data_IF_054612805186
#
_entry.id   IF_054612805186
#
_cell.length_a   1.000
_cell.length_b   1.000
_cell.length_c   1.000
_cell.angle_alpha   90.00
_cell.angle_beta   90.00
_cell.angle_gamma   90.00
#
_symmetry.space_group_name_H-M   'P 1'
#
loop_
_entity.id
_entity.type
_entity.pdbx_description
1 polymer ?
#
# COMPACT_ATOMS: atom_id res chain seq x y z
N UNK A 1 -15.34 9.15 30.32
CA UNK A 1 -16.61 8.32 29.27
C UNK A 1 -16.60 7.21 29.19
N UNK A 2 -17.68 6.16 29.52
CA UNK A 2 -17.37 5.02 29.51
C UNK A 2 -17.54 4.20 27.89
N UNK A 3 -16.41 2.90 27.78
CA UNK A 3 -16.68 2.51 26.77
C UNK A 3 -17.43 1.15 26.77
N UNK A 4 -18.48 0.92 25.94
CA UNK A 4 -19.42 0.20 25.22
C UNK A 4 -18.95 -0.71 24.31
N UNK A 5 -19.24 -1.87 25.16
CA UNK A 5 -18.02 -3.21 24.19
C UNK A 5 -19.06 -3.49 22.85
N UNK A 6 -20.34 -3.04 23.03
CA UNK A 6 -21.11 -3.17 21.65
C UNK A 6 -22.15 -2.40 22.08
N UNK A 7 -22.29 -1.48 20.85
CA UNK A 7 -23.26 -0.47 20.69
C UNK A 7 -24.22 -0.69 19.73
N UNK A 8 -25.24 -0.21 19.07
CA UNK A 8 -26.00 0.61 17.97
C UNK A 8 -26.36 1.88 18.00
N UNK A 9 -25.37 2.44 17.17
CA UNK A 9 -25.33 4.22 16.98
C UNK A 9 -26.75 4.15 15.82
N UNK A 10 -27.72 4.93 16.28
CA UNK A 10 -28.82 5.93 15.42
C UNK A 10 -28.47 6.79 15.30
N UNK A 11 -28.25 7.19 14.05
CA UNK A 11 -28.37 8.55 13.22
C UNK A 11 -29.88 9.04 12.92
N UNK A 12 -30.01 10.26 13.27
CA UNK A 12 -31.52 11.06 13.23
C UNK A 12 -31.59 11.76 11.81
N UNK A 13 -32.87 11.88 11.02
CA UNK A 13 -32.10 12.72 9.80
C UNK A 13 -32.55 14.31 10.48
N UNK A 14 -31.65 14.54 9.72
CA UNK A 14 -31.86 16.35 10.19
C UNK A 14 -31.95 16.53 11.58
N UNK A 15 -32.34 18.51 11.80
CA UNK A 15 -32.64 18.83 13.39
C UNK A 15 -33.84 18.40 13.39
N UNK A 16 -34.23 18.32 14.96
CA UNK A 16 -35.55 17.55 15.35
C UNK A 16 -35.69 18.43 16.65
N UNK A 17 -36.78 18.59 17.19
CA UNK A 17 -37.07 19.50 17.83
C UNK A 17 -36.76 18.42 19.65
N UNK A 18 -36.50 18.65 20.37
CA UNK A 18 -36.14 17.78 21.65
C UNK A 18 -37.95 16.83 21.84
N UNK A 19 -38.54 17.29 22.03
CA UNK A 19 -39.94 16.27 22.32
C UNK A 19 -40.27 15.22 20.62
N UNK A 20 -39.89 15.98 19.60
CA UNK A 20 -40.13 14.96 18.43
C UNK A 20 -39.05 13.93 18.44
N UNK A 21 -37.37 14.23 18.80
CA UNK A 21 -36.17 13.52 19.27
C UNK A 21 -36.98 12.34 20.24
N UNK A 22 -37.58 12.33 21.14
CA UNK A 22 -38.30 11.75 22.32
C UNK A 22 -39.11 10.79 21.44
N UNK A 23 -39.86 11.43 20.94
CA UNK A 23 -40.86 10.19 20.11
C UNK A 23 -40.17 9.33 19.61
N UNK A 24 -39.04 9.50 18.56
CA UNK A 24 -38.35 8.66 17.85
C UNK A 24 -37.49 7.70 18.91
N UNK A 25 -36.84 7.93 19.86
CA UNK A 25 -36.27 7.39 20.66
C UNK A 25 -37.50 6.62 21.08
N UNK A 26 -38.24 6.77 21.63
CA UNK A 26 -39.49 5.66 22.32
C UNK A 26 -40.15 4.75 21.40
N UNK A 27 -40.22 5.25 19.96
CA UNK A 27 -40.47 4.32 18.94
C UNK A 27 -39.85 3.18 18.76
N UNK A 28 -37.83 3.35 18.55
CA UNK A 28 -36.99 2.65 18.25
C UNK A 28 -37.25 1.64 19.61
N UNK A 29 -36.95 2.29 20.42
CA UNK A 29 -36.98 1.22 21.57
C UNK A 29 -37.84 0.57 21.65
N UNK A 30 -39.39 0.54 21.45
CA UNK A 30 -40.46 0.29 21.36
C UNK A 30 -40.54 -0.71 20.29
N UNK A 31 -40.25 -0.73 19.37
CA UNK A 31 -39.92 -1.88 18.22
C UNK A 31 -38.81 -2.75 18.63
N UNK A 32 -37.38 -2.18 19.02
CA UNK A 32 -36.07 -3.33 19.92
C UNK A 32 -37.09 -3.58 20.46
N UNK A 33 -38.08 -3.85 21.79
CA UNK A 33 -38.39 -4.60 23.04
C UNK A 33 -39.29 -5.42 22.42
N UNK A 34 -39.76 -5.75 20.89
CA UNK A 34 -40.96 -6.54 20.40
C UNK A 34 -39.54 -7.67 19.61
N UNK A 35 -38.43 -7.66 19.47
CA UNK A 35 -37.76 -8.46 18.51
C UNK A 35 -37.27 -9.72 19.71
N UNK A 36 -36.88 -10.70 19.02
CA UNK A 36 -36.64 -11.94 19.94
C UNK A 36 -34.91 -12.65 19.77
N UNK A 37 -34.46 -11.91 20.44
CA UNK A 37 -32.52 -11.97 20.70
C UNK A 37 -32.13 -11.85 21.83
N UNK A 38 -31.10 -12.05 22.05
CA UNK A 38 -30.43 -11.53 23.03
C UNK A 38 -29.93 -9.97 22.96
N UNK A 39 -30.15 -9.62 24.35
CA UNK A 39 -30.17 -8.22 24.05
C UNK A 39 -28.41 -7.91 24.66
N UNK A 40 -27.54 -7.59 23.82
CA UNK A 40 -26.00 -7.48 24.25
C UNK A 40 -25.49 -5.83 23.31
N UNK A 41 -26.54 -4.94 23.21
CA UNK A 41 -25.59 -3.97 22.93
C UNK A 41 -26.52 -2.74 23.41
N UNK A 42 -25.95 -1.57 23.59
CA UNK A 42 -26.46 -0.57 24.30
C UNK A 42 -26.68 0.41 23.59
N UNK A 43 -27.63 1.33 22.83
CA UNK A 43 -28.87 2.11 22.47
C UNK A 43 -27.44 3.15 22.45
N UNK A 44 -27.21 3.81 21.25
CA UNK A 44 -27.01 5.45 20.85
C UNK A 44 -27.52 6.31 20.16
N UNK A 45 -28.30 7.13 20.35
CA UNK A 45 -28.37 7.74 18.92
C UNK A 45 -27.60 9.71 19.04
N UNK A 46 -27.36 9.51 18.04
CA UNK A 46 -27.04 11.09 17.32
C UNK A 46 -27.96 12.10 16.82
N UNK A 47 -28.02 12.87 18.09
CA UNK A 47 -28.49 14.33 17.73
C UNK A 47 -27.82 15.19 17.24
N UNK A 48 -28.96 15.84 16.02
CA UNK A 48 -28.33 16.86 15.55
C UNK A 48 -28.60 17.92 16.24
N UNK A 49 -27.54 18.96 17.20
CA UNK A 49 -28.02 20.08 17.62
C UNK A 49 -28.09 21.09 16.75
N UNK A 50 -28.67 22.75 17.36
CA UNK A 50 -29.17 23.13 16.79
C UNK A 50 -27.74 24.44 15.83
N UNK A 51 -27.04 24.44 16.33
CA UNK A 51 -25.54 24.51 15.40
C UNK A 51 -24.94 23.55 14.38
N UNK A 52 -24.83 23.70 12.99
CA UNK A 52 -24.59 23.53 12.24
C UNK A 52 -23.32 22.66 12.83
N UNK A 53 -23.34 21.08 12.13
CA UNK A 53 -22.03 19.97 12.58
C UNK A 53 -21.74 19.45 13.92
N UNK A 54 -22.63 20.33 14.77
CA UNK A 54 -22.26 20.15 16.27
C UNK A 54 -23.24 18.41 16.59
N UNK A 55 -22.98 17.80 16.81
CA UNK A 55 -23.65 16.64 16.86
C UNK A 55 -23.34 16.36 18.56
N UNK A 56 -24.22 15.01 19.28
CA UNK A 56 -23.94 14.86 20.53
C UNK A 56 -24.62 13.72 20.56
N UNK A 57 -24.05 12.49 21.16
CA UNK A 57 -24.45 11.02 21.26
C UNK A 57 -25.11 10.75 22.48
N UNK A 58 -26.53 10.38 22.64
CA UNK A 58 -27.04 10.22 23.43
C UNK A 58 -27.27 9.23 23.88
N UNK A 59 -27.10 8.49 25.15
CA UNK A 59 -26.60 6.82 25.41
C UNK A 59 -27.74 6.28 26.73
N UNK A 60 -28.48 5.54 25.97
CA UNK A 60 -29.15 4.64 27.30
C UNK A 60 -28.44 3.26 27.12
N UNK A 61 -27.92 3.63 28.46
CA UNK A 61 -26.78 2.29 28.86
C UNK A 61 -28.23 1.32 30.13
N UNK A 62 -29.11 1.38 30.53
CA UNK A 62 -29.90 1.00 31.20
C UNK A 62 -31.10 0.30 30.03
N UNK A 63 -31.18 0.18 28.94
CA UNK A 63 -31.76 -0.54 27.98
C UNK A 63 -31.05 -1.27 26.59
N UNK A 64 -30.63 -2.38 27.13
CA UNK A 64 -29.92 -3.26 25.73
C UNK A 64 -30.79 -3.13 24.74
N UNK A 65 -30.41 -3.30 23.57
CA UNK A 65 -31.18 -4.00 22.27
C UNK A 65 -30.28 -4.99 21.64
N UNK A 66 -31.04 -6.24 20.88
CA UNK A 66 -30.63 -7.05 20.27
C UNK A 66 -29.59 -6.83 19.59
N UNK A 67 -28.60 -7.83 19.64
CA UNK A 67 -27.54 -7.61 18.52
C UNK A 67 -27.80 -8.76 17.05
N UNK A 68 -28.09 -8.07 15.93
CA UNK A 68 -28.38 -8.34 14.99
C UNK A 68 -27.68 -9.62 14.20
N UNK A 69 -28.09 -10.44 14.47
CA UNK A 69 -28.45 -11.81 13.53
C UNK A 69 -29.09 -12.27 12.46
N UNK A 70 -29.85 -11.62 12.19
CA UNK A 70 -30.98 -11.94 11.31
C UNK A 70 -32.02 -11.07 10.85
N UNK A 71 -31.83 -9.53 11.16
CA UNK A 71 -31.99 -8.44 10.42
C UNK A 71 -32.71 -7.32 11.15
N UNK A 72 -32.37 -7.07 12.23
CA UNK A 72 -32.82 -6.10 13.41
C UNK A 72 -32.98 -4.77 12.28
N UNK A 73 -31.90 -4.39 11.94
CA UNK A 73 -31.65 -3.23 11.20
C UNK A 73 -32.28 -3.18 10.45
N UNK A 74 -32.77 -3.85 9.74
CA UNK A 74 -34.00 -3.65 8.62
C UNK A 74 -35.93 -2.72 9.28
N UNK A 75 -35.80 -3.80 10.16
CA UNK A 75 -36.75 -2.92 10.95
C UNK A 75 -36.73 -1.71 11.68
N UNK A 76 -35.55 -1.55 11.96
CA UNK A 76 -34.98 -0.31 12.28
C UNK A 76 -35.21 0.84 11.30
N UNK A 77 -34.35 0.54 10.26
CA UNK A 77 -34.30 1.11 9.11
C UNK A 77 -35.54 1.70 8.56
N UNK A 78 -37.00 0.79 8.25
CA UNK A 78 -38.01 1.29 8.15
C UNK A 78 -38.62 2.55 8.92
N UNK A 79 -37.71 3.12 9.61
CA UNK A 79 -38.31 4.29 10.36
C UNK A 79 -37.71 5.30 9.62
N UNK A 80 -38.93 6.45 8.67
CA UNK A 80 -38.45 7.69 8.18
C UNK A 80 -37.88 8.36 8.91
N UNK A 81 -37.69 8.29 10.17
CA UNK A 81 -37.17 9.49 11.05
C UNK A 81 -35.10 8.89 10.92
N UNK A 82 -34.87 7.88 10.73
CA UNK A 82 -33.72 7.24 11.04
C UNK A 82 -32.92 7.39 9.60
N UNK A 83 -31.75 8.24 9.40
CA UNK A 83 -30.67 8.21 8.92
C UNK A 83 -29.94 7.04 8.01
N UNK A 84 -29.65 6.43 9.60
CA UNK A 84 -28.49 5.27 9.31
C UNK A 84 -28.48 4.75 10.42
N UNK A 85 -28.29 3.22 10.65
CA UNK A 85 -27.96 2.26 12.05
C UNK A 85 -26.59 2.01 11.50
N UNK A 86 -25.68 2.33 13.03
CA UNK A 86 -24.22 1.32 12.34
C UNK A 86 -23.73 0.53 13.94
N UNK A 87 -23.51 -0.85 13.57
CA UNK A 87 -23.12 -1.26 14.73
C UNK A 87 -21.29 -1.17 14.78
N UNK A 88 -21.80 -1.12 16.19
CA UNK A 88 -20.09 -0.80 16.35
C UNK A 88 -19.10 -1.64 18.00
N UNK A 89 -18.37 -2.15 17.66
CA UNK A 89 -17.75 -2.87 19.15
C UNK A 89 -16.66 -1.68 19.86
N UNK A 90 -16.75 -1.65 20.96
CA UNK A 90 -15.94 -0.61 21.57
C UNK A 90 -15.85 0.50 21.61
N UNK A 91 -17.34 1.03 20.99
CA UNK A 91 -17.65 2.26 20.88
C UNK A 91 -17.75 3.37 22.48
N UNK A 92 -17.13 4.66 21.81
CA UNK A 92 -17.01 5.85 22.63
C UNK A 92 -18.52 7.16 22.64
N UNK A 93 -19.21 6.75 23.06
CA UNK A 93 -20.32 8.40 22.81
C UNK A 93 -19.11 9.81 22.22
N UNK A 94 -19.29 10.15 21.40
CA UNK A 94 -18.93 11.88 20.48
C UNK A 94 -17.13 11.34 20.37
N UNK A 95 -17.34 10.03 19.76
CA UNK A 95 -15.97 9.58 18.81
C UNK A 95 -16.41 10.78 17.97
N UNK A 96 -14.87 11.14 17.52
CA UNK A 96 -14.45 11.45 16.31
C UNK A 96 -15.08 10.77 15.27
N UNK A 97 -15.23 11.31 13.97
CA UNK A 97 -15.57 10.05 12.90
C UNK A 97 -14.37 10.31 12.62
N UNK A 98 -13.91 9.02 12.38
CA UNK A 98 -12.71 8.29 11.71
C UNK A 98 -12.69 9.00 10.16
N UNK A 99 -11.80 9.21 9.28
CA UNK A 99 -11.55 9.66 7.90
C UNK A 99 -12.17 8.81 7.03
N UNK A 100 -13.75 9.23 6.49
CA UNK A 100 -13.76 8.04 5.58
C UNK A 100 -12.88 7.82 4.32
N UNK A 101 -12.31 6.41 4.57
CA UNK A 101 -12.04 6.06 3.70
C UNK A 101 -11.97 6.11 2.02
N UNK A 102 -12.20 6.63 1.33
CA UNK A 102 -12.80 6.88 -0.14
C UNK A 102 -13.08 5.84 -0.86
N UNK A 103 -14.05 4.91 -0.90
CA UNK A 103 -13.39 4.04 -1.75
C UNK A 103 -13.01 4.20 -3.20
N UNK A 104 -12.06 3.96 -3.66
CA UNK A 104 -11.73 4.57 -4.71
C UNK A 104 -12.45 3.55 -6.12
N UNK A 105 -12.86 4.21 -6.63
CA UNK A 105 -13.56 4.47 -8.01
C UNK A 105 -12.89 2.64 -8.52
N UNK A 106 -13.97 1.72 -8.84
CA UNK A 106 -13.44 0.57 -9.36
C UNK A 106 -12.48 1.19 -10.69
N UNK A 107 -11.69 1.37 -11.00
CA UNK A 107 -10.98 1.08 -12.28
C UNK A 107 -11.42 0.13 -13.59
N UNK A 108 -11.94 0.88 -14.60
CA UNK A 108 -12.64 0.27 -15.54
C UNK A 108 -11.93 0.16 -16.31
N UNK A 109 -11.08 -0.61 -16.94
CA UNK A 109 -9.85 -0.95 -17.50
C UNK A 109 -9.14 -2.01 -18.31
N UNK A 110 -8.51 -2.49 -18.92
CA UNK A 110 -8.14 -3.84 -19.25
C UNK A 110 -6.98 -4.39 -18.16
N UNK A 111 -7.40 -5.40 -17.51
CA UNK A 111 -6.47 -5.80 -16.52
C UNK A 111 -6.16 -7.21 -17.00
N UNK A 112 -4.71 -7.25 -16.68
CA UNK A 112 -4.20 -8.86 -16.52
C UNK A 112 -4.56 -9.28 -15.57
N UNK A 113 -4.70 -11.07 -16.02
CA UNK A 113 -5.33 -12.16 -15.60
C UNK A 113 -4.91 -12.23 -13.46
N UNK A 114 -3.74 -11.30 -13.54
CA UNK A 114 -3.72 -11.36 -11.89
C UNK A 114 -4.38 -9.68 -11.64
N UNK A 115 -4.94 -8.90 -12.10
CA UNK A 115 -5.10 -8.17 -11.62
C UNK A 115 -4.81 -6.84 -11.60
N UNK A 116 -3.60 -6.44 -12.58
CA UNK A 116 -2.26 -5.34 -12.76
C UNK A 116 -3.33 -4.64 -14.13
N UNK A 117 -3.60 -3.26 -13.66
CA UNK A 117 -4.47 -1.86 -14.58
C UNK A 117 -3.32 -2.06 -15.46
N UNK A 118 -3.39 -2.58 -16.80
CA UNK A 118 -2.86 -2.07 -17.63
C UNK A 118 -2.91 -0.54 -18.10
N UNK A 119 -3.70 -0.30 -18.23
CA UNK A 119 -4.05 1.43 -18.21
C UNK A 119 -2.80 2.37 -18.07
N UNK A 120 -1.89 1.78 -16.04
CA UNK A 120 -1.00 2.27 -15.81
C UNK A 120 0.36 2.11 -16.61
N UNK A 121 0.11 1.24 -17.40
CA UNK A 121 1.53 0.91 -18.33
C UNK A 121 1.55 1.48 -19.41
N UNK A 122 2.53 1.57 -20.02
CA UNK A 122 3.30 1.99 -21.56
C UNK A 122 2.76 0.41 -22.37
N UNK A 123 1.90 0.67 -23.53
CA UNK A 123 1.82 -0.46 -24.63
C UNK A 123 3.15 -1.50 -24.71
N UNK A 124 3.76 -0.53 -24.73
CA UNK A 124 5.13 -1.61 -25.05
C UNK A 124 5.36 -2.86 -23.81
N UNK A 125 4.66 -2.76 -22.72
CA UNK A 125 5.06 -3.63 -21.44
C UNK A 125 3.77 -4.75 -21.48
N UNK A 126 2.65 -4.85 -21.87
CA UNK A 126 1.77 -5.30 -22.29
C UNK A 126 1.46 -6.69 -22.57
N UNK A 127 2.22 -6.63 -23.95
CA UNK A 127 2.32 -8.38 -24.19
C UNK A 127 3.64 -9.01 -23.05
N UNK A 128 4.00 -8.78 -22.04
CA UNK A 128 4.92 -9.12 -20.91
C UNK A 128 3.91 -9.46 -19.95
N UNK A 129 2.25 -8.98 -19.34
CA UNK A 129 1.78 -9.17 -18.64
C UNK A 129 1.32 -10.84 -18.89
N UNK A 130 1.46 -11.76 -17.82
CA UNK A 130 0.80 -12.60 -17.92
C UNK A 130 1.18 -13.83 -18.85
N UNK A 131 2.67 -13.19 -19.66
CA UNK A 131 3.00 -14.36 -20.38
C UNK A 131 3.65 -15.62 -20.07
N UNK A 132 3.88 -16.89 -20.57
CA UNK A 132 3.77 -18.15 -20.03
C UNK A 132 5.49 -18.63 -20.26
N UNK A 133 5.75 -17.60 -21.19
CA UNK A 133 7.49 -18.36 -21.54
C UNK A 133 8.21 -17.25 -20.57
N UNK A 134 7.82 -16.23 -19.95
CA UNK A 134 8.23 -15.44 -19.51
C UNK A 134 8.52 -16.41 -17.93
N UNK A 135 7.46 -16.66 -17.38
CA UNK A 135 7.38 -17.38 -16.47
C UNK A 135 8.17 -18.87 -16.18
N UNK A 136 8.30 -19.51 -17.56
CA UNK A 136 8.77 -20.56 -18.35
C UNK A 136 10.53 -20.08 -17.93
N UNK A 137 10.84 -19.13 -18.99
CA UNK A 137 12.40 -18.89 -18.75
C UNK A 137 12.96 -18.19 -17.60
N UNK A 138 12.18 -17.47 -16.09
CA UNK A 138 12.13 -17.15 -15.09
C UNK A 138 12.50 -18.18 -13.93
N UNK A 139 11.64 -19.43 -14.03
CA UNK A 139 12.17 -20.66 -13.45
C UNK A 139 13.38 -21.10 -14.20
N UNK A 140 13.50 -21.45 -15.05
CA UNK A 140 14.95 -22.13 -15.42
C UNK A 140 15.95 -21.09 -15.28
N UNK A 141 15.70 -19.80 -15.19
CA UNK A 141 16.91 -19.06 -14.66
C UNK A 141 17.27 -18.84 -13.42
N UNK A 142 16.18 -19.38 -12.58
CA UNK A 142 16.12 -19.56 -11.27
C UNK A 142 16.65 -20.52 -10.57
N UNK A 143 16.42 -21.93 -11.53
CA UNK A 143 17.62 -23.30 -11.61
C UNK A 143 18.98 -23.21 -11.61
N UNK A 144 19.18 -22.53 -12.45
CA UNK A 144 20.77 -21.78 -12.95
C UNK A 144 21.17 -21.08 -11.72
N UNK A 145 21.06 -20.67 -11.44
CA UNK A 145 20.97 -19.66 -9.71
C UNK A 145 20.93 -19.97 -8.79
N UNK A 146 20.45 -21.06 -8.77
CA UNK A 146 19.83 -21.93 -7.55
C UNK A 146 21.33 -22.48 -6.74
N UNK A 147 21.65 -21.93 -5.42
CA UNK A 147 22.38 -22.14 -4.93
C UNK A 147 23.61 -21.16 -4.87
N UNK A 148 23.52 -20.50 -5.84
CA UNK A 148 24.61 -19.01 -6.17
C UNK A 148 24.88 -18.02 -4.96
N UNK A 149 25.66 -17.40 -4.69
CA UNK A 149 27.25 -17.91 -5.14
C UNK A 149 27.29 -19.71 -5.11
N UNK A 150 27.90 -20.07 -5.35
CA UNK A 150 27.70 -21.89 -5.29
C UNK A 150 28.85 -21.56 -4.26
N UNK A 151 28.89 -22.84 -2.80
CA UNK A 151 29.74 -22.95 -2.06
C UNK A 151 31.32 -23.47 -2.35
N UNK A 152 31.13 -24.71 -3.25
CA UNK A 152 32.18 -25.33 -3.68
C UNK A 152 33.11 -24.53 -4.73
N UNK A 153 32.71 -22.98 -5.29
CA UNK A 153 33.48 -22.85 -6.43
C UNK A 153 34.20 -21.48 -5.74
N UNK A 154 35.22 -20.83 -6.46
CA UNK A 154 35.97 -19.43 -6.10
C UNK A 154 35.11 -18.28 -6.58
N UNK A 155 35.50 -17.40 -5.94
CA UNK A 155 34.45 -16.07 -6.83
C UNK A 155 34.58 -15.79 -8.28
N UNK A 156 35.89 -16.04 -8.73
CA UNK A 156 36.26 -15.98 -9.83
C UNK A 156 35.46 -17.10 -11.15
N UNK A 157 35.22 -18.44 -10.57
CA UNK A 157 34.32 -19.54 -10.85
C UNK A 157 33.25 -18.94 -11.18
N UNK A 158 32.37 -18.02 -9.75
CA UNK A 158 30.69 -17.82 -10.24
C UNK A 158 31.12 -17.31 -11.06
N UNK A 159 31.44 -15.98 -11.34
CA UNK A 159 31.72 -14.90 -11.91
C UNK A 159 31.52 -15.46 -13.51
N UNK A 160 32.55 -15.86 -13.69
CA UNK A 160 32.78 -16.90 -15.01
C UNK A 160 31.56 -17.61 -15.83
N UNK A 161 31.29 -18.46 -14.81
CA UNK A 161 29.54 -19.46 -14.59
C UNK A 161 28.53 -17.90 -15.31
N UNK A 162 28.11 -17.13 -14.41
CA UNK A 162 27.22 -15.99 -14.91
C UNK A 162 27.40 -15.53 -16.41
N UNK A 163 28.41 -15.59 -16.25
CA UNK A 163 29.28 -15.18 -18.32
C UNK A 163 28.87 -16.31 -18.77
N UNK A 164 29.58 -16.90 -18.90
CA UNK A 164 29.04 -17.92 -20.13
C UNK A 164 27.79 -19.03 -20.13
N UNK A 165 27.14 -18.64 -18.61
CA UNK A 165 26.20 -19.71 -19.22
C UNK A 165 25.07 -19.20 -19.22
N UNK A 166 24.70 -17.85 -18.48
CA UNK A 166 23.72 -17.19 -18.66
C UNK A 166 23.54 -16.02 -19.69
N UNK A 167 25.27 -14.99 -19.39
CA UNK A 167 25.01 -13.55 -19.53
C UNK A 167 25.15 -13.93 -21.84
N UNK A 168 26.05 -14.40 -21.76
CA UNK A 168 26.42 -14.86 -23.42
C UNK A 168 25.27 -15.95 -24.20
N UNK A 169 24.53 -16.62 -23.37
CA UNK A 169 23.44 -17.47 -23.92
C UNK A 169 22.08 -16.79 -23.51
N UNK A 170 22.15 -15.50 -23.05
CA UNK A 170 20.42 -15.10 -22.53
C UNK A 170 19.60 -15.37 -23.99
N UNK A 171 20.18 -14.77 -25.21
CA UNK A 171 19.45 -14.42 -26.13
C UNK A 171 18.73 -15.95 -26.59
N UNK A 172 19.79 -16.90 -27.06
CA UNK A 172 19.15 -18.22 -27.12
C UNK A 172 19.10 -19.07 -26.24
N UNK A 173 18.84 -18.83 -24.41
CA UNK A 173 18.40 -19.47 -23.75
C UNK A 173 16.86 -19.15 -23.04
N UNK A 174 16.96 -17.07 -23.12
CA UNK A 174 16.07 -17.07 -22.75
C UNK A 174 15.53 -15.76 -23.74
N UNK A 175 14.74 -16.14 -24.86
CA UNK A 175 14.25 -15.13 -25.67
C UNK A 175 13.53 -14.19 -25.03
N UNK A 176 12.68 -14.66 -24.86
CA UNK A 176 11.41 -13.69 -23.87
C UNK A 176 12.04 -12.78 -22.97
N UNK A 177 12.74 -12.95 -22.12
CA UNK A 177 13.53 -12.11 -21.08
C UNK A 177 14.76 -11.25 -21.60
N UNK A 178 15.51 -11.88 -22.95
CA UNK A 178 16.37 -10.91 -23.89
C UNK A 178 15.39 -9.65 -24.61
N UNK A 179 14.42 -9.90 -24.81
CA UNK A 179 13.14 -8.58 -25.56
C UNK A 179 12.94 -7.71 -24.47
N UNK A 180 12.57 -8.22 -23.75
CA UNK A 180 12.19 -7.60 -22.08
C UNK A 180 13.57 -6.58 -21.85
N UNK A 181 14.32 -7.20 -21.54
CA UNK A 181 15.86 -6.73 -21.38
C UNK A 181 16.05 -5.46 -22.51
N UNK A 182 15.57 -5.55 -23.67
CA UNK A 182 15.66 -3.98 -24.21
C UNK A 182 14.79 -2.89 -23.60
N UNK A 183 13.93 -3.29 -23.58
CA UNK A 183 13.12 -2.71 -22.42
C UNK A 183 13.07 -2.41 -21.26
N UNK A 184 14.04 -2.55 -20.15
CA UNK A 184 14.22 -2.83 -19.38
C UNK A 184 15.84 -2.09 -18.98
N UNK A 185 16.68 -2.07 -20.25
CA UNK A 185 17.77 -1.10 -20.27
C UNK A 185 19.08 -1.90 -19.96
N UNK A 186 18.81 -2.95 -20.58
CA UNK A 186 20.04 -4.26 -20.07
C UNK A 186 19.85 -4.62 -18.18
N UNK A 187 18.83 -4.56 -17.64
CA UNK A 187 18.71 -4.38 -16.15
C UNK A 187 19.00 -5.61 -15.06
N UNK A 188 18.53 -6.76 -16.59
CA UNK A 188 19.21 -8.22 -15.81
C UNK A 188 20.81 -8.38 -16.14
N UNK A 189 21.59 -8.07 -17.26
CA UNK A 189 22.76 -8.29 -17.51
C UNK A 189 23.34 -7.65 -16.40
N UNK A 190 23.12 -6.21 -15.97
CA UNK A 190 23.52 -5.37 -15.38
C UNK A 190 23.75 -5.98 -13.87
N UNK A 191 22.33 -6.44 -13.14
CA UNK A 191 22.43 -7.56 -11.88
C UNK A 191 23.30 -8.59 -12.06
N UNK A 192 23.29 -9.43 -13.22
CA UNK A 192 24.00 -10.38 -13.05
C UNK A 192 25.29 -10.02 -13.05
N UNK A 193 25.85 -8.67 -13.91
CA UNK A 193 27.58 -8.17 -13.97
C UNK A 193 27.94 -7.99 -12.28
N UNK A 194 26.84 -7.55 -11.54
CA UNK A 194 26.95 -7.10 -10.02
C UNK A 194 26.74 -8.06 -9.11
N UNK A 195 26.04 -9.32 -9.39
CA UNK A 195 25.92 -10.36 -8.44
C UNK A 195 27.41 -11.08 -8.59
N UNK A 196 28.08 -11.38 -9.89
CA UNK A 196 29.27 -11.43 -9.77
C UNK A 196 30.37 -11.24 -9.88
N UNK A 197 30.60 -10.05 -8.76
CA UNK A 197 31.32 -9.56 -8.40
C UNK A 197 31.87 -10.01 -7.33
N UNK A 198 33.15 -10.53 -6.39
CA UNK A 198 33.37 -11.06 -5.68
C UNK A 198 33.22 -10.67 -4.32
N UNK A 199 33.14 -9.31 -4.44
CA UNK A 199 32.77 -8.55 -2.79
C UNK A 199 31.59 -8.66 -2.85
N UNK A 200 30.54 -8.45 -3.56
CA UNK A 200 28.89 -9.01 -3.49
C UNK A 200 28.98 -10.53 -3.46
N UNK A 201 29.49 -10.95 -3.75
CA UNK A 201 29.14 -12.82 -3.36
C UNK A 201 29.57 -12.82 -1.96
N UNK A 202 30.50 -12.35 -1.76
CA UNK A 202 30.70 -12.17 0.34
C UNK A 202 30.34 -11.97 1.14
N UNK A 203 29.43 -10.53 0.55
CA UNK A 203 28.72 -9.52 1.15
C UNK A 203 26.99 -9.53 1.75
N UNK A 204 26.73 -10.23 0.21
CA UNK A 204 25.17 -10.27 0.15
C UNK A 204 24.84 -11.17 0.59
N UNK A 205 23.20 -10.66 0.93
CA UNK A 205 22.06 -11.71 1.26
C UNK A 205 22.09 -12.67 -0.01
N UNK A 206 21.00 -13.58 0.58
CA UNK A 206 20.36 -14.85 -0.20
C UNK A 206 19.60 -14.02 -1.48
N UNK A 207 18.90 -13.16 -0.72
CA UNK A 207 17.51 -12.32 -1.23
C UNK A 207 18.65 -11.40 -2.89
N UNK A 208 19.51 -11.18 -2.71
CA UNK A 208 20.31 -10.44 -3.64
C UNK A 208 20.71 -11.30 -4.51
N UNK A 209 20.60 -12.80 -4.72
CA UNK A 209 21.10 -13.42 -5.59
C UNK A 209 19.86 -14.14 -6.50
N UNK A 210 18.23 -13.69 -5.73
CA UNK A 210 17.54 -14.44 -6.24
C UNK A 210 16.58 -13.29 -7.66
N UNK A 211 17.37 -13.48 -8.56
CA UNK A 211 17.10 -12.98 -9.99
C UNK A 211 16.00 -13.08 -10.73
N UNK A 212 15.79 -14.05 -10.56
CA UNK A 212 14.89 -15.19 -11.45
C UNK A 212 13.39 -14.82 -10.46
N UNK A 213 13.40 -14.51 -9.33
CA UNK A 213 11.84 -13.87 -8.81
C UNK A 213 11.54 -12.44 -9.62
N UNK A 214 12.33 -11.89 -10.14
CA UNK A 214 11.88 -10.90 -10.80
C UNK A 214 10.64 -10.92 -12.45
N UNK A 215 10.97 -12.51 -12.52
CA UNK A 215 10.42 -13.00 -13.69
C UNK A 215 9.09 -14.09 -13.37
N UNK A 216 8.92 -14.28 -11.97
CA UNK A 216 7.72 -15.01 -11.16
C UNK A 216 6.25 -14.51 -11.94
N UNK A 217 4.65 -14.64 -12.21
CA UNK A 217 3.68 -14.70 -12.61
C UNK A 217 3.19 -13.66 -11.95
N UNK A 218 4.03 -13.67 -10.43
CA UNK A 218 2.65 -12.29 -9.65
C UNK A 218 3.69 -10.79 -9.58
N UNK A 219 5.04 -10.78 -10.51
CA UNK A 219 5.61 -9.91 -10.57
C UNK A 219 5.22 -9.24 -12.18
N UNK A 220 5.37 -8.01 -11.84
CA UNK A 220 5.47 -6.78 -13.33
C UNK A 220 6.79 -6.97 -14.01
N UNK A 221 6.39 -6.78 -15.15
CA UNK A 221 7.45 -6.89 -16.18
C UNK A 221 9.21 -6.44 -15.87
N UNK A 222 8.94 -5.06 -14.51
CA UNK A 222 10.04 -4.59 -14.89
C UNK A 222 10.87 -4.52 -13.35
N UNK A 223 10.25 -5.61 -12.49
CA UNK A 223 10.70 -5.69 -11.65
C UNK A 223 12.36 -5.94 -11.28
N UNK A 224 12.57 -6.74 -12.32
CA UNK A 224 14.26 -6.45 -12.68
C UNK A 224 14.78 -5.29 -12.00
N UNK A 225 14.39 -4.26 -12.15
CA UNK A 225 15.07 -2.79 -12.21
C UNK A 225 14.86 -2.83 -9.98
N UNK A 226 14.26 -3.25 -9.76
CA UNK A 226 14.14 -3.19 -8.07
C UNK A 226 15.57 -4.32 -7.66
N UNK A 227 15.41 -5.46 -8.40
CA UNK A 227 16.49 -5.81 -7.50
C UNK A 227 18.29 -5.46 -8.11
N UNK A 228 17.78 -4.72 -9.55
CA UNK A 228 19.34 -4.23 -9.92
C UNK A 228 19.64 -3.23 -8.90
N UNK A 229 18.53 -2.23 -8.10
CA UNK A 229 18.59 -1.08 -7.52
C UNK A 229 18.97 -1.47 -5.84
N UNK A 230 18.60 -2.47 -5.67
CA UNK A 230 19.16 -2.92 -4.37
C UNK A 230 21.26 -3.54 -4.68
N UNK A 231 20.85 -4.35 -5.94
CA UNK A 231 22.59 -4.74 -6.13
C UNK A 231 23.47 -3.85 -6.12
N UNK A 232 22.99 -2.46 -6.67
CA UNK A 232 23.63 -0.70 -7.20
C UNK A 232 23.74 -0.14 -6.00
N UNK A 233 22.94 -0.30 -4.73
CA UNK A 233 23.11 0.60 -3.81
C UNK A 233 23.77 -0.49 -2.52
N UNK A 234 23.75 -2.14 -2.92
CA UNK A 234 24.65 -2.60 -2.33
C UNK A 234 26.24 -2.59 -2.49
N UNK A 235 26.49 -2.18 -4.08
CA UNK A 235 27.94 -2.03 -4.59
C UNK A 235 28.39 -1.00 -3.98
N UNK A 236 27.52 0.01 -3.80
CA UNK A 236 28.00 0.90 -3.30
C UNK A 236 28.47 1.49 -1.61
N UNK A 237 27.82 0.79 -1.04
CA UNK A 237 27.64 0.88 0.57
C UNK A 237 29.03 -0.41 0.81
N UNK A 238 29.23 -1.28 -0.24
CA UNK A 238 30.64 -2.23 -0.14
C UNK A 238 31.84 -0.78 -0.42
N UNK A 239 31.71 -0.13 -1.30
CA UNK A 239 33.08 0.74 -2.23
C UNK A 239 33.73 1.62 -0.86
N UNK A 240 32.11 2.42 -0.53
CA UNK A 240 32.56 3.21 0.68
C UNK A 240 32.76 2.55 2.29
N UNK A 241 33.15 1.41 2.63
CA UNK A 241 32.94 0.89 3.47
C UNK A 241 32.06 1.05 4.54
N UNK A 242 30.54 1.23 3.85
CA UNK A 242 29.39 1.92 4.91
C UNK A 242 28.12 -0.06 5.11
N UNK A 243 29.07 -0.85 4.89
CA UNK A 243 28.17 -2.10 4.87
C UNK A 243 27.99 -2.09 6.20
N UNK A 244 28.39 -1.68 7.27
CA UNK A 244 27.81 -1.84 8.51
C UNK A 244 26.50 -0.63 8.73
N UNK A 245 26.07 -0.11 7.87
CA UNK A 245 24.53 0.80 7.70
C UNK A 245 24.01 0.22 7.60
N UNK A 246 23.64 -0.68 6.70
CA UNK A 246 22.60 -2.25 6.07
C UNK A 246 21.43 -2.01 7.00
N UNK A 247 22.10 -2.48 8.04
CA UNK A 247 21.06 -2.94 9.48
C UNK A 247 20.80 -2.19 10.45
N UNK A 248 21.29 -0.77 9.98
CA UNK A 248 21.05 0.14 10.95
C UNK A 248 19.45 0.91 11.28
N UNK A 249 18.86 0.50 12.04
CA UNK A 249 17.64 0.53 12.35
C UNK A 249 17.33 2.03 11.99
N UNK A 250 16.71 2.49 10.95
CA UNK A 250 16.38 3.94 10.70
C UNK A 250 15.65 4.32 12.03
N UNK A 251 16.49 4.87 13.55
CA UNK A 251 15.93 5.76 14.44
C UNK A 251 15.11 7.22 13.91
N UNK A 252 13.87 7.43 14.38
CA UNK A 252 13.39 8.52 13.94
C UNK A 252 13.50 9.58 14.49
N UNK A 253 13.92 10.14 14.01
CA UNK A 253 14.23 11.73 13.76
C UNK A 253 13.73 12.33 15.33
N UNK A 254 13.06 11.84 16.09
CA UNK A 254 12.66 12.47 17.18
C UNK A 254 12.91 12.18 18.31
N UNK A 255 13.91 10.79 17.91
CA UNK A 255 14.08 10.49 18.99
C UNK A 255 15.82 10.41 19.12
N UNK A 256 16.84 11.37 18.86
CA UNK A 256 18.05 11.24 18.69
C UNK A 256 18.22 12.91 18.95
N UNK A 257 18.38 12.79 20.25
CA UNK A 257 18.80 14.20 21.02
C UNK A 257 20.37 14.42 21.08
N UNK A 258 21.18 13.34 20.22
CA UNK A 258 22.67 13.52 20.61
C UNK A 258 23.04 12.44 19.43
N UNK A 259 22.94 13.21 17.92
CA UNK A 259 24.13 13.20 16.90
C UNK A 259 24.27 14.50 16.32
N UNK A 260 25.27 14.58 16.49
CA UNK A 260 25.75 15.91 15.37
C UNK A 260 26.45 15.96 13.98
N UNK A 261 26.16 14.76 13.58
CA UNK A 261 26.35 14.19 12.08
C UNK A 261 25.19 14.68 11.35
N UNK A 262 24.51 16.04 11.21
CA UNK A 262 23.64 15.92 10.50
C UNK A 262 24.39 15.84 8.80
N UNK A 263 24.42 15.05 8.21
CA UNK A 263 24.25 15.80 6.39
C UNK A 263 24.48 14.32 5.66
N UNK A 264 23.14 14.47 5.18
CA UNK A 264 22.51 13.20 3.49
C UNK A 264 20.94 13.89 3.41
N UNK A 265 20.63 14.90 3.31
CA UNK A 265 19.43 15.04 1.75
C UNK A 265 19.70 14.05 0.52
N UNK A 266 19.88 12.97 0.49
CA UNK A 266 20.24 12.62 -0.56
C UNK A 266 18.65 12.27 -1.62
N UNK A 267 18.17 13.81 -2.19
CA UNK A 267 16.78 13.71 -3.48
C UNK A 267 17.21 12.30 -4.39
N UNK A 268 15.61 11.55 -4.13
CA UNK A 268 15.84 10.33 -5.17
C UNK A 268 14.07 10.33 -5.50
N UNK A 269 13.32 11.69 -6.33
CA UNK A 269 12.30 11.02 -7.07
C UNK A 269 11.05 9.93 -6.77
N UNK A 270 10.17 10.64 -6.06
CA UNK A 270 8.48 10.48 -6.17
C UNK A 270 7.79 10.41 -7.30
N UNK A 271 7.79 9.45 -8.54
CA UNK A 271 6.51 9.66 -9.58
C UNK A 271 5.79 10.27 -9.03
N UNK A 272 5.39 11.75 -9.57
CA UNK A 272 4.03 12.17 -9.51
C UNK A 272 3.95 13.00 -11.03
N UNK A 273 3.17 12.61 -11.63
CA UNK A 273 3.00 13.62 -13.05
C UNK A 273 1.35 14.28 -12.16
N UNK A 274 2.75 15.34 -12.83
CA UNK A 274 2.05 16.64 -12.91
C UNK A 274 2.51 17.32 -13.88
N UNK A 275 2.73 17.41 -14.74
CA UNK A 275 2.87 18.59 -16.04
C UNK A 275 3.14 20.17 -15.48
N UNK A 276 4.45 20.04 -15.36
CA UNK A 276 5.16 21.42 -14.89
C UNK A 276 5.89 22.80 -15.90
N UNK A 277 5.24 22.26 -17.03
CA UNK A 277 5.45 23.26 -18.08
C UNK A 277 5.13 24.48 -18.08
N UNK A 278 4.11 24.90 -16.84
CA UNK A 278 3.16 26.43 -16.87
C UNK A 278 3.90 26.73 -15.38
N UNK A 279 4.61 26.46 -14.65
CA UNK A 279 4.80 27.51 -13.61
C UNK A 279 6.35 27.97 -13.81
N UNK A 280 6.81 28.13 -14.73
CA UNK A 280 7.99 29.07 -15.16
C UNK A 280 7.70 30.60 -15.86
N UNK A 281 6.95 30.53 -16.27
CA UNK A 281 6.35 32.09 -16.77
C UNK A 281 5.66 32.68 -16.00
N UNK A 282 5.13 32.48 -14.69
CA UNK A 282 4.69 33.46 -13.84
C UNK A 282 5.73 34.04 -12.73
N UNK A 283 6.88 33.36 -12.76
CA UNK A 283 8.12 34.11 -11.51
C UNK A 283 8.63 35.47 -11.79
N UNK A 284 8.80 35.69 -13.72
CA UNK A 284 9.55 36.59 -14.19
C UNK A 284 8.65 37.50 -14.55
N UNK A 285 7.40 37.85 -13.99
CA UNK A 285 6.29 38.86 -13.64
C UNK A 285 6.15 39.81 -12.44
N UNK A 286 6.19 39.14 -11.42
CA UNK A 286 6.28 39.51 -9.97
C UNK A 286 7.73 40.34 -9.74
N UNK A 287 8.73 40.41 -10.27
CA UNK A 287 10.18 40.99 -9.90
C UNK A 287 10.12 42.09 -10.49
N UNK A 288 9.57 42.50 -11.84
CA UNK A 288 9.68 43.43 -12.89
C UNK A 288 8.35 44.72 -11.97
N UNK A 289 7.18 43.92 -11.23
CA UNK A 289 6.26 44.80 -11.03
C UNK A 289 6.73 45.43 -9.55
N UNK A 290 8.01 44.86 -8.67
CA UNK A 290 8.34 45.57 -7.43
C UNK A 290 9.69 45.96 -7.67
N UNK A 291 10.24 46.58 -8.67
CA UNK A 291 11.71 47.51 -9.08
C UNK A 291 11.09 48.55 -9.77
N UNK A 292 9.76 48.72 -10.13
CA UNK A 292 9.67 49.88 -11.24
C UNK A 292 8.40 50.90 -10.27
#
# INVERSE_FOLDING_TARGET
MIRHPEAIVFKVKGVRPGEVFRLIIDDVLAKAATWVGPATCVAVFKLHMVRPEQTEDVVWPDVMIPHDADGIEHLLLSSDEIESVQHKRNSMPNENPRPKVKKKRETNGPFSKQGYSLDGWSPCWHPYFDRPELETEGAELGRLLNGYPFTGKSPKENARYVEIEIIHRLRDRFPTIYELEKLNKNALTEALKLIAKPAIQRLGSAHHFKLALAYHERQIPNMIGVYLSHLQALDWMIKNDRINDRDRKIVDPADDEVSTDKYFLLGGGSNNDRDSSDELADAEAEEEALNA
#
